data_IF_224610658682
#
_entry.id   IF_224610658682
#
_cell.length_a   1.000
_cell.length_b   1.000
_cell.length_c   1.000
_cell.angle_alpha   90.00
_cell.angle_beta   90.00
_cell.angle_gamma   90.00
#
_symmetry.space_group_name_H-M   'P 1'
#
loop_
_entity.id
_entity.type
_entity.pdbx_description
1 polymer ?
#
# COMPACT_ATOMS: atom_id res chain seq x y z
N UNK A 1 3.14 -3.62 10.25
CA UNK A 1 3.50 -2.52 11.30
C UNK A 1 4.23 -1.53 10.40
N UNK A 2 3.87 -0.04 10.46
CA UNK A 2 4.21 1.15 9.46
C UNK A 2 6.47 1.20 10.45
N UNK A 3 5.63 1.31 11.41
CA UNK A 3 6.78 1.36 12.63
C UNK A 3 8.59 1.56 12.31
N UNK A 4 8.27 -0.26 11.81
CA UNK A 4 9.85 -0.30 11.39
C UNK A 4 10.92 -0.08 10.43
N UNK A 5 9.83 0.24 8.92
CA UNK A 5 10.86 1.42 8.22
C UNK A 5 10.64 2.27 8.67
N UNK A 6 9.99 2.61 9.39
CA UNK A 6 9.90 4.52 10.26
C UNK A 6 11.30 4.53 11.20
N UNK A 7 11.56 3.46 11.65
CA UNK A 7 13.06 3.93 12.19
C UNK A 7 14.54 4.35 12.07
N UNK A 8 14.10 4.32 10.64
CA UNK A 8 15.61 4.82 9.81
C UNK A 8 14.90 6.21 9.03
N UNK A 9 13.75 6.79 9.26
CA UNK A 9 13.61 7.84 9.15
C UNK A 9 14.49 9.44 8.87
N UNK A 10 15.55 9.48 10.13
CA UNK A 10 16.33 10.56 10.30
C UNK A 10 17.21 10.09 9.34
N UNK A 11 17.58 9.13 8.65
CA UNK A 11 18.65 8.91 7.97
C UNK A 11 18.50 8.50 6.11
N UNK A 12 17.41 8.48 5.67
CA UNK A 12 16.61 8.74 4.87
C UNK A 12 16.28 10.56 4.31
N UNK A 13 17.01 10.93 3.32
CA UNK A 13 16.74 12.10 2.38
C UNK A 13 15.67 11.67 1.83
N UNK A 14 15.06 13.27 1.60
CA UNK A 14 13.73 13.67 0.48
C UNK A 14 12.48 13.00 1.12
N UNK A 15 11.85 12.66 0.29
CA UNK A 15 10.32 11.95 1.00
C UNK A 15 10.32 10.89 0.66
N UNK A 16 10.41 9.88 2.20
CA UNK A 16 9.65 8.72 2.65
C UNK A 16 8.40 8.56 2.89
N UNK A 17 7.79 7.70 2.40
CA UNK A 17 6.83 7.14 2.52
C UNK A 17 6.81 5.93 2.67
N UNK A 18 5.93 5.41 4.12
CA UNK A 18 6.11 3.89 4.54
C UNK A 18 4.77 3.47 4.43
N UNK A 19 4.42 2.21 3.83
CA UNK A 19 2.87 1.37 4.54
C UNK A 19 3.63 0.08 5.67
N UNK A 20 2.21 -0.28 6.24
CA UNK A 20 2.68 -0.83 7.22
C UNK A 20 0.82 -1.38 7.44
N UNK A 21 1.60 -2.97 7.98
CA UNK A 21 0.40 -3.72 9.01
C UNK A 21 0.02 -3.53 9.79
N UNK A 22 -0.63 -2.03 10.40
CA UNK A 22 -0.74 -1.44 11.84
C UNK A 22 -2.07 -1.90 12.65
N UNK A 23 -2.02 -2.16 13.30
CA UNK A 23 -3.30 -2.72 13.81
C UNK A 23 -3.51 -4.88 14.48
N UNK A 24 -4.29 -5.47 14.55
CA UNK A 24 -4.65 -6.90 15.04
C UNK A 24 -4.88 -7.31 13.84
N UNK A 25 -4.03 -8.80 13.42
CA UNK A 25 -3.84 -9.79 12.88
C UNK A 25 -5.16 -10.32 12.37
N UNK A 26 -5.62 -10.62 11.52
CA UNK A 26 -6.98 -11.80 10.98
C UNK A 26 -6.93 -12.76 10.02
N UNK A 27 -7.80 -13.40 10.11
CA UNK A 27 -7.76 -14.44 8.96
C UNK A 27 -8.71 -14.31 7.59
N UNK A 28 -7.60 -14.43 6.79
CA UNK A 28 -8.35 -14.50 5.32
C UNK A 28 -6.53 -15.30 4.30
N UNK A 29 -7.37 -14.90 3.04
CA UNK A 29 -5.62 -15.37 1.95
C UNK A 29 -4.85 -14.00 2.16
N UNK A 30 -4.09 -13.86 1.71
CA UNK A 30 -2.67 -13.04 1.57
C UNK A 30 -2.69 -11.81 0.95
N UNK A 31 -3.75 -12.20 -0.71
CA UNK A 31 -4.44 -10.67 -1.27
C UNK A 31 -5.16 -9.97 -0.24
N UNK A 32 -6.00 -10.52 -0.23
CA UNK A 32 -7.33 -10.03 0.72
C UNK A 32 -7.09 -9.02 1.91
N UNK A 33 -5.55 -10.23 2.88
CA UNK A 33 -4.99 -9.20 4.01
C UNK A 33 -4.06 -7.83 3.26
N UNK A 34 -3.37 -8.11 2.84
CA UNK A 34 -2.45 -7.30 1.84
C UNK A 34 -3.44 -5.48 1.28
N UNK A 35 -4.35 -6.00 0.99
CA UNK A 35 -5.32 -5.41 0.54
C UNK A 35 -6.24 -4.44 1.73
N UNK A 36 -6.45 -4.97 2.48
CA UNK A 36 -7.19 -4.56 4.05
C UNK A 36 -6.37 -3.57 4.35
N UNK A 37 -4.87 -3.99 4.76
CA UNK A 37 -3.80 -3.23 5.15
C UNK A 37 -2.95 -2.34 4.00
N UNK A 38 -3.54 -2.03 3.07
CA UNK A 38 -2.99 -0.86 2.21
C UNK A 38 -1.69 -1.41 1.80
N UNK A 39 -1.18 -2.41 1.72
CA UNK A 39 0.06 -2.71 1.69
C UNK A 39 0.53 -4.20 0.01
N UNK A 40 -0.44 -3.67 -0.60
CA UNK A 40 -0.43 -4.79 -1.94
C UNK A 40 0.42 -3.83 -2.91
N UNK A 41 0.54 -4.56 -4.42
CA UNK A 41 0.80 -3.16 -5.26
C UNK A 41 -0.17 -2.18 -5.62
N UNK A 42 -0.94 -2.17 -5.54
CA UNK A 42 -1.79 -1.33 -6.03
C UNK A 42 -1.76 0.00 -4.68
N UNK A 43 -1.39 -0.20 -3.78
CA UNK A 43 -1.20 0.43 -2.89
C UNK A 43 -0.03 1.17 -2.60
N UNK A 44 0.59 0.48 -3.26
CA UNK A 44 2.29 0.74 -3.14
C UNK A 44 2.46 2.04 -4.26
N UNK A 45 1.12 1.58 -5.89
CA UNK A 45 1.50 2.49 -6.75
C UNK A 45 0.67 4.05 -5.72
N UNK A 46 -0.43 3.74 -5.91
CA UNK A 46 -1.10 4.92 -5.17
C UNK A 46 0.07 5.63 -4.33
N UNK A 47 0.69 5.24 -2.95
CA UNK A 47 1.17 5.75 -2.07
C UNK A 47 2.70 6.31 -3.29
N UNK A 48 3.30 5.96 -3.92
CA UNK A 48 4.07 6.96 -5.00
C UNK A 48 3.60 7.52 -6.11
N UNK A 49 2.57 7.91 -6.25
CA UNK A 49 1.71 8.79 -7.26
C UNK A 49 1.70 9.80 -6.10
N UNK A 50 1.24 9.58 -4.69
CA UNK A 50 0.83 10.38 -3.47
C UNK A 50 1.81 11.20 -3.33
N UNK A 51 2.91 10.65 -3.32
CA UNK A 51 4.42 11.22 -2.62
C UNK A 51 5.01 12.21 -4.16
N UNK A 52 5.02 11.77 -5.07
CA UNK A 52 5.18 12.38 -6.53
C UNK A 52 4.38 13.89 -6.48
N UNK A 53 2.96 14.16 -6.02
CA UNK A 53 1.87 14.97 -6.26
C UNK A 53 2.54 15.41 -4.88
N UNK A 54 2.68 15.43 -4.10
CA UNK A 54 2.76 16.24 -2.90
C UNK A 54 3.66 16.62 -2.69
N UNK A 55 5.45 16.55 -3.68
CA UNK A 55 6.77 17.21 -4.13
C UNK A 55 6.68 17.88 -5.40
N UNK A 56 5.42 18.32 -5.81
CA UNK A 56 5.22 18.63 -6.99
C UNK A 56 5.37 18.00 -8.26
N UNK A 57 5.68 17.42 -9.02
CA UNK A 57 6.20 16.55 -9.71
C UNK A 57 4.79 16.17 -10.60
N UNK A 58 3.91 16.01 -10.30
CA UNK A 58 2.81 15.44 -11.10
C UNK A 58 1.56 16.15 -10.49
N UNK A 59 0.30 15.90 -11.18
CA UNK A 59 -1.02 16.64 -10.91
C UNK A 59 -1.44 15.79 -9.81
N UNK A 60 -1.80 16.47 -8.48
CA UNK A 60 -2.82 15.76 -7.43
C UNK A 60 -4.19 14.91 -7.94
N UNK A 61 -4.26 14.59 -8.96
CA UNK A 61 -5.60 14.07 -9.48
C UNK A 61 -5.05 13.03 -9.76
N UNK A 62 -4.29 12.61 -10.27
CA UNK A 62 -3.12 11.26 -11.00
C UNK A 62 -3.30 10.44 -9.51
N UNK A 63 -2.85 10.35 -8.25
CA UNK A 63 -3.08 9.47 -7.41
C UNK A 63 -4.64 9.22 -7.01
N UNK A 64 -5.78 10.17 -7.10
CA UNK A 64 -6.97 10.11 -6.95
C UNK A 64 -7.34 9.15 -8.34
N UNK A 65 -6.87 9.29 -9.39
CA UNK A 65 -7.41 8.33 -10.33
C UNK A 65 -6.41 7.04 -9.80
N UNK A 66 -5.59 7.01 -9.94
CA UNK A 66 -5.23 5.59 -9.64
C UNK A 66 -5.74 5.00 -8.27
N UNK A 67 -6.10 5.84 -7.42
CA UNK A 67 -6.93 4.75 -6.22
C UNK A 67 -8.14 4.65 -6.70
N UNK A 68 -8.98 5.11 -7.45
CA UNK A 68 -10.19 4.64 -7.80
C UNK A 68 -10.26 3.81 -8.98
N UNK A 69 -9.09 4.10 -9.83
CA UNK A 69 -8.75 2.57 -11.07
C UNK A 69 -8.70 1.06 -10.02
N UNK A 70 -7.44 1.30 -8.88
CA UNK A 70 -7.38 0.10 -7.98
C UNK A 70 -8.47 -0.30 -7.27
N UNK A 71 -9.21 0.83 -6.75
CA UNK A 71 -10.61 0.45 -5.82
C UNK A 71 -9.39 0.06 -4.28
N UNK A 72 -8.38 0.51 -3.93
CA UNK A 72 -7.88 0.49 -2.73
C UNK A 72 -8.62 0.66 -1.35
N UNK A 73 -9.69 0.62 -1.41
CA UNK A 73 -10.55 0.74 -0.27
C UNK A 73 -11.55 -0.57 -0.64
N UNK A 74 -11.39 -1.21 -1.74
CA UNK A 74 -12.00 -2.02 -1.24
C UNK A 74 -11.86 -3.95 -1.17
N UNK A 75 -11.71 -4.42 -0.40
CA UNK A 75 -10.89 -5.86 -0.15
C UNK A 75 -11.35 -6.61 -1.16
N UNK A 76 -12.39 -6.87 -1.73
CA UNK A 76 -12.50 -7.53 -2.53
C UNK A 76 -12.47 -7.37 -3.85
N UNK A 77 -11.70 -6.20 -4.10
CA UNK A 77 -11.05 -5.59 -5.64
C UNK A 77 -9.72 -6.64 -5.73
N UNK A 78 -8.64 -7.22 -4.14
CA UNK A 78 -7.78 -8.44 -4.14
C UNK A 78 -7.67 -9.02 -5.11
N UNK A 79 -6.76 -9.13 -5.95
CA UNK A 79 -6.49 -10.26 -6.59
C UNK A 79 -6.78 -11.64 -6.37
N UNK A 80 -7.36 -12.08 -7.20
CA UNK A 80 -7.87 -14.11 -6.79
C UNK A 80 -6.19 -14.99 -5.99
N UNK A 81 -6.25 -15.24 -5.28
CA UNK A 81 -5.09 -16.41 -4.35
C UNK A 81 -5.56 -17.74 -5.12
N UNK A 82 -4.53 -17.92 -6.53
CA UNK A 82 -4.34 -19.42 -7.34
C UNK A 82 -3.91 -20.41 -6.38
N UNK A 83 -2.74 -19.92 -5.45
CA UNK A 83 -2.00 -20.98 -4.38
C UNK A 83 -2.66 -21.30 -3.50
N UNK A 84 -2.13 -22.07 -2.27
CA UNK A 84 -2.13 -22.80 -1.04
C UNK A 84 -1.48 -21.15 -0.66
N UNK A 85 -1.80 -20.76 0.70
CA UNK A 85 -1.10 -19.79 1.73
C UNK A 85 -0.27 -20.95 2.04
N UNK A 86 -0.30 -22.50 2.57
CA UNK A 86 0.83 -22.92 3.26
C UNK A 86 1.95 -23.38 2.46
N UNK A 87 2.14 -22.98 1.30
CA UNK A 87 3.00 -23.33 0.09
C UNK A 87 3.70 -22.29 -0.18
N UNK A 88 5.40 -21.96 0.06
CA UNK A 88 6.03 -21.10 -0.24
C UNK A 88 6.95 -21.98 -1.62
#
# INVERSE_FOLDING_TARGET
MRAVPEQIRPWVPGTYVTLGTDGFGFSDTRPAARRYFNTDAESQVVAVLEALARDGEIDPSVPIAAARQYKIDDVQAAPEQTSDPGVA
#
